data_IF_592937553624
#
_entry.id   IF_592937553624
#
_cell.length_a   1.000
_cell.length_b   1.000
_cell.length_c   1.000
_cell.angle_alpha   90.00
_cell.angle_beta   90.00
_cell.angle_gamma   90.00
#
_symmetry.space_group_name_H-M   'P 1'
#
loop_
_entity.id
_entity.type
_entity.pdbx_description
1 polymer ?
#
# COMPACT_ATOMS: atom_id res chain seq x y z
N UNK A 1 -16.87 -6.91 -0.70
CA UNK A 1 -17.43 -5.98 -2.12
C UNK A 1 -15.85 -5.90 -2.82
N UNK A 2 -14.71 -4.95 -2.23
CA UNK A 2 -13.87 -4.84 -2.67
C UNK A 2 -12.62 -5.63 -2.74
N UNK A 3 -12.79 -7.09 -2.81
CA UNK A 3 -11.85 -8.01 -2.30
C UNK A 3 -11.90 -8.86 -3.98
N UNK A 4 -12.66 -8.39 -4.96
CA UNK A 4 -13.21 -9.48 -5.73
C UNK A 4 -12.42 -8.54 -7.20
N UNK A 5 -12.14 -7.18 -7.08
CA UNK A 5 -11.38 -7.05 -8.31
C UNK A 5 -10.23 -6.40 -7.85
N UNK A 6 -9.43 -6.76 -8.91
CA UNK A 6 -7.75 -6.31 -9.00
C UNK A 6 -7.75 -5.01 -9.23
N UNK A 7 -7.51 -4.19 -8.59
CA UNK A 7 -7.25 -2.72 -8.61
C UNK A 7 -6.53 -2.38 -10.05
N UNK A 8 -7.27 -1.09 -10.44
CA UNK A 8 -6.07 -0.43 -11.72
C UNK A 8 -4.65 -0.08 -11.20
N UNK A 9 -3.86 -0.67 -11.98
CA UNK A 9 -2.72 -0.21 -11.71
C UNK A 9 -1.59 1.03 -12.96
N UNK A 10 -0.85 1.27 -13.01
CA UNK A 10 0.20 1.88 -13.77
C UNK A 10 1.81 1.57 -13.80
N UNK A 11 2.31 1.06 -15.08
CA UNK A 11 3.82 1.07 -14.44
C UNK A 11 4.66 2.40 -15.45
N UNK A 12 5.61 2.93 -14.51
CA UNK A 12 6.17 4.30 -14.54
C UNK A 12 7.87 4.44 -14.56
N UNK A 13 8.09 5.11 -15.22
CA UNK A 13 9.78 5.21 -14.95
C UNK A 13 9.57 6.84 -14.18
N UNK A 14 10.61 6.66 -13.57
CA UNK A 14 10.61 7.92 -12.10
C UNK A 14 12.26 8.75 -12.31
N UNK A 15 12.41 9.55 -12.35
CA UNK A 15 13.34 10.80 -11.97
C UNK A 15 13.15 11.60 -10.02
N UNK A 16 13.62 10.85 -9.19
CA UNK A 16 13.25 11.73 -8.20
C UNK A 16 14.22 12.74 -7.69
N UNK A 17 14.05 13.65 -7.47
CA UNK A 17 15.03 14.68 -6.99
C UNK A 17 14.82 15.65 -6.26
N UNK A 18 15.66 15.97 -5.37
CA UNK A 18 15.21 16.84 -3.95
C UNK A 18 15.28 18.62 -4.58
N UNK A 19 16.17 18.88 -5.21
CA UNK A 19 15.96 19.91 -5.97
C UNK A 19 15.39 20.33 -6.85
N UNK A 20 14.63 21.32 -7.06
CA UNK A 20 13.21 22.00 -8.09
C UNK A 20 13.81 22.21 -9.01
N UNK A 21 15.62 23.15 -8.99
CA UNK A 21 15.98 23.79 -10.24
C UNK A 21 16.71 22.57 -11.30
N UNK A 22 16.70 21.59 -10.51
CA UNK A 22 17.82 20.39 -11.28
C UNK A 22 16.03 19.44 -11.67
N UNK A 23 15.39 19.11 -11.21
CA UNK A 23 13.90 18.89 -11.42
C UNK A 23 13.17 19.37 -12.80
N UNK A 24 13.61 20.43 -12.47
CA UNK A 24 13.22 21.73 -13.97
C UNK A 24 13.89 21.69 -15.72
N UNK A 25 15.06 21.26 -14.94
CA UNK A 25 16.08 20.61 -15.83
C UNK A 25 16.03 19.65 -16.55
N UNK A 26 16.33 18.49 -15.52
CA UNK A 26 15.84 16.99 -16.02
C UNK A 26 14.33 16.65 -16.71
N UNK A 27 13.72 17.54 -16.37
CA UNK A 27 11.76 17.66 -17.14
C UNK A 27 12.37 18.64 -18.56
N UNK A 28 12.48 18.90 -18.32
CA UNK A 28 12.88 20.02 -19.93
C UNK A 28 13.58 19.21 -20.73
N UNK A 29 14.72 18.34 -20.14
CA UNK A 29 15.47 17.10 -21.17
C UNK A 29 14.76 16.02 -21.52
N UNK A 30 13.79 15.23 -20.99
CA UNK A 30 13.11 14.41 -20.86
C UNK A 30 12.12 14.65 -22.31
N UNK A 31 11.43 16.20 -21.90
CA UNK A 31 10.35 16.56 -23.15
C UNK A 31 11.13 17.11 -24.12
N UNK A 32 12.07 17.64 -24.23
CA UNK A 32 13.21 17.29 -25.78
C UNK A 32 13.12 15.94 -26.10
N UNK A 33 12.84 14.52 -25.46
CA UNK A 33 13.35 13.42 -26.28
C UNK A 33 14.55 12.82 -25.53
N UNK A 34 15.32 13.35 -24.58
CA UNK A 34 16.05 12.38 -23.60
C UNK A 34 15.58 11.35 -22.89
N UNK A 35 16.31 10.79 -22.83
CA UNK A 35 15.74 8.94 -22.21
C UNK A 35 15.89 9.42 -20.86
N UNK A 36 14.68 9.07 -20.58
CA UNK A 36 14.42 9.21 -18.55
C UNK A 36 15.37 8.50 -18.25
N UNK A 37 15.29 7.13 -18.98
CA UNK A 37 15.79 6.17 -17.89
C UNK A 37 17.74 5.93 -17.66
N UNK A 38 18.35 6.64 -19.08
CA UNK A 38 20.02 6.94 -18.59
C UNK A 38 19.72 8.37 -17.32
N UNK A 39 18.83 9.37 -17.56
CA UNK A 39 18.58 10.16 -16.85
C UNK A 39 18.64 9.31 -15.45
N UNK A 40 17.63 8.78 -14.90
CA UNK A 40 17.54 8.22 -13.83
C UNK A 40 18.11 7.76 -13.32
N UNK A 41 18.93 6.89 -14.23
CA UNK A 41 20.30 6.14 -13.71
C UNK A 41 21.83 7.10 -12.91
N UNK A 42 21.30 8.33 -13.54
CA UNK A 42 22.41 9.26 -13.38
C UNK A 42 22.07 9.85 -11.91
N UNK A 43 20.64 10.43 -12.29
CA UNK A 43 20.58 11.34 -11.22
C UNK A 43 19.25 11.13 -10.30
N UNK A 44 18.69 9.90 -10.33
CA UNK A 44 17.36 9.80 -9.66
C UNK A 44 18.33 9.38 -8.05
N UNK A 45 17.73 10.13 -7.38
CA UNK A 45 18.03 10.00 -5.61
C UNK A 45 16.90 8.94 -4.71
N UNK A 46 16.33 8.29 -5.72
CA UNK A 46 15.99 6.52 -5.42
C UNK A 46 16.48 5.55 -5.42
N UNK A 47 17.35 5.21 -4.63
CA UNK A 47 18.15 4.16 -4.91
C UNK A 47 17.85 2.35 -5.25
N UNK A 48 17.20 2.59 -4.58
CA UNK A 48 16.79 1.25 -5.14
C UNK A 48 15.59 0.63 -6.91
N UNK A 49 15.78 2.00 -7.81
CA UNK A 49 15.44 1.80 -8.56
C UNK A 49 16.47 2.47 -9.76
N UNK A 50 17.60 3.03 -9.31
CA UNK A 50 18.69 3.68 -9.88
C UNK A 50 19.33 2.54 -10.36
N UNK A 51 19.80 1.83 -10.51
CA UNK A 51 20.28 0.92 -11.89
C UNK A 51 19.29 0.45 -12.60
N UNK A 52 18.11 0.03 -11.70
CA UNK A 52 16.85 -0.18 -12.97
C UNK A 52 16.21 0.92 -14.29
N UNK A 53 17.38 1.98 -14.17
CA UNK A 53 16.88 2.96 -15.04
C UNK A 53 15.15 3.97 -14.49
N UNK A 54 15.03 4.04 -13.29
CA UNK A 54 14.24 4.62 -12.83
C UNK A 54 12.91 3.62 -12.68
N UNK A 55 12.93 3.12 -13.33
CA UNK A 55 11.29 1.80 -13.19
C UNK A 55 10.97 1.47 -11.81
N UNK A 56 9.85 1.98 -11.54
CA UNK A 56 9.14 1.62 -10.48
C UNK A 56 8.20 0.40 -10.52
N UNK A 57 8.10 -0.31 -10.91
CA UNK A 57 7.36 -1.36 -12.05
C UNK A 57 5.78 -0.71 -12.02
N UNK A 58 4.90 -1.72 -11.85
CA UNK A 58 3.28 -1.73 -11.69
C UNK A 58 3.12 -1.28 -10.26
N UNK A 59 2.24 -0.46 -9.89
CA UNK A 59 1.11 0.59 -8.81
C UNK A 59 0.11 0.74 -9.20
N UNK A 60 -0.86 0.33 -7.88
CA UNK A 60 -1.97 1.25 -7.79
C UNK A 60 -1.96 2.29 -6.98
N UNK A 61 -3.21 3.31 -7.03
CA UNK A 61 -3.10 3.64 -6.41
C UNK A 61 -2.66 4.47 -4.90
N UNK A 62 -2.67 2.72 -4.02
CA UNK A 62 -2.59 2.77 -2.67
C UNK A 62 -0.89 2.97 -2.54
N UNK A 63 -0.12 2.47 -3.37
CA UNK A 63 1.34 2.39 -3.27
C UNK A 63 1.75 4.12 -3.43
N UNK A 64 1.84 4.59 -4.25
CA UNK A 64 2.31 6.03 -4.64
C UNK A 64 1.18 6.93 -5.34
N UNK A 65 0.36 7.51 -4.85
CA UNK A 65 -1.41 8.29 -4.86
C UNK A 65 -1.17 9.13 -5.69
N UNK A 66 0.31 10.35 -5.72
CA UNK A 66 0.53 11.59 -6.45
C UNK A 66 1.05 10.65 -7.80
N UNK A 67 1.78 9.93 -7.80
CA UNK A 67 2.83 9.52 -9.16
C UNK A 67 1.25 8.79 -10.01
N UNK A 68 0.37 8.26 -9.10
CA UNK A 68 -0.67 7.05 -9.77
C UNK A 68 -1.85 8.31 -10.65
N UNK A 69 -2.31 9.43 -9.62
CA UNK A 69 -3.12 10.23 -10.23
C UNK A 69 -2.49 11.54 -11.58
N UNK A 70 -0.94 11.52 -11.38
CA UNK A 70 -0.46 12.11 -12.61
C UNK A 70 -0.19 10.76 -14.21
N UNK A 71 0.08 9.54 -12.97
CA UNK A 71 0.16 8.65 -14.55
C UNK A 71 -1.25 8.07 -15.40
N UNK A 72 -2.35 8.34 -14.45
CA UNK A 72 -3.62 8.25 -14.79
C UNK A 72 -4.10 9.37 -16.43
N UNK A 73 -3.82 10.72 -15.97
CA UNK A 73 -3.83 11.61 -17.10
C UNK A 73 -3.31 11.75 -17.97
N UNK A 74 -2.39 11.13 -18.22
CA UNK A 74 -1.18 11.21 -19.48
C UNK A 74 -1.43 9.66 -20.78
N UNK A 75 -0.97 9.37 -21.67
CA UNK A 75 -0.93 8.56 -22.21
C UNK A 75 0.51 7.66 -22.31
N UNK A 76 -0.06 6.30 -22.40
CA UNK A 76 1.11 4.84 -22.34
C UNK A 76 2.75 5.96 -23.44
N UNK A 77 3.61 6.02 -23.23
CA UNK A 77 4.77 6.34 -23.52
C UNK A 77 4.88 7.79 -23.49
N UNK A 78 3.84 8.95 -23.25
CA UNK A 78 3.87 9.77 -22.85
C UNK A 78 4.88 10.90 -21.03
N UNK A 79 5.34 11.54 -20.90
CA UNK A 79 5.46 11.92 -20.14
C UNK A 79 4.67 13.27 -19.56
N UNK A 80 4.70 13.24 -18.04
CA UNK A 80 3.80 13.73 -17.36
C UNK A 80 4.43 15.49 -17.40
N UNK A 81 3.68 16.33 -17.82
CA UNK A 81 3.76 17.68 -18.18
C UNK A 81 4.50 18.74 -16.95
N UNK A 82 4.02 18.21 -16.00
CA UNK A 82 4.88 18.90 -15.15
C UNK A 82 5.56 18.21 -13.40
N UNK A 83 6.35 18.98 -13.15
CA UNK A 83 6.76 18.11 -11.63
C UNK A 83 5.62 18.16 -10.73
N UNK A 84 5.98 16.30 -10.20
CA UNK A 84 5.45 16.11 -9.04
C UNK A 84 5.87 15.73 -7.61
N UNK A 85 5.00 16.83 -6.56
CA UNK A 85 5.78 16.76 -5.60
C UNK A 85 5.47 15.85 -4.58
N UNK A 86 6.95 14.95 -4.04
CA UNK A 86 6.19 13.65 -3.20
C UNK A 86 6.95 13.93 -1.93
N UNK A 87 6.64 14.53 -0.85
CA UNK A 87 6.96 14.88 0.28
C UNK A 87 7.78 16.14 0.13
N UNK A 88 9.10 16.03 0.34
CA UNK A 88 9.92 16.99 0.45
C UNK A 88 10.78 17.08 -1.13
N UNK A 89 10.25 16.03 -2.45
CA UNK A 89 10.94 15.93 -3.28
C UNK A 89 9.87 16.26 -4.38
N UNK A 90 10.68 16.17 -5.39
CA UNK A 90 10.16 16.17 -7.25
C UNK A 90 10.35 15.00 -7.92
N UNK A 91 9.29 14.29 -8.32
CA UNK A 91 9.42 13.50 -9.41
C UNK A 91 8.76 13.76 -10.83
N UNK A 92 9.53 12.80 -11.66
CA UNK A 92 8.99 13.48 -13.40
C UNK A 92 9.06 11.77 -13.19
N UNK A 93 7.55 11.41 -14.28
CA UNK A 93 7.34 10.89 -14.12
C UNK A 93 7.29 10.41 -15.91
N UNK A 94 7.49 8.84 -16.64
CA UNK A 94 7.06 8.83 -18.17
C UNK A 94 6.17 7.33 -17.70
N UNK A 95 4.61 7.62 -18.37
CA UNK A 95 3.91 6.51 -18.43
C UNK A 95 4.53 5.25 -19.11
N UNK A 96 4.61 4.05 -18.45
CA UNK A 96 5.19 2.70 -19.41
C UNK A 96 3.74 2.19 -20.22
N UNK A 97 2.74 2.00 -19.37
CA UNK A 97 1.77 1.41 -19.25
C UNK A 97 0.26 1.51 -18.74
N UNK A 98 -1.11 1.65 -18.78
CA UNK A 98 -1.98 1.55 -17.69
C UNK A 98 -2.55 0.03 -18.09
N UNK A 99 -2.52 -0.86 -16.94
CA UNK A 99 -3.14 -2.03 -16.55
C UNK A 99 -5.05 -1.40 -15.87
N UNK A 100 -5.80 -1.88 -16.71
CA UNK A 100 -7.30 -1.74 -16.19
C UNK A 100 -7.60 -2.72 -15.15
N UNK A 101 -8.73 -2.23 -14.23
CA UNK A 101 -8.87 -3.12 -13.13
C UNK A 101 -9.49 -4.57 -13.83
N UNK A 102 -8.80 -5.72 -13.28
CA UNK A 102 -10.20 -6.84 -13.37
C UNK A 102 -10.34 -7.33 -12.49
N UNK A 103 -12.14 -8.00 -12.83
CA UNK A 103 -12.74 -8.53 -12.08
C UNK A 103 -12.19 -10.30 -11.90
N UNK A 104 -11.58 -10.18 -10.67
CA UNK A 104 -11.49 -11.93 -10.30
C UNK A 104 -12.65 -12.90 -10.86
N UNK A 105 -12.07 -14.16 -11.47
CA UNK A 105 -13.23 -14.78 -11.89
C UNK A 105 -13.46 -15.89 -10.64
N UNK A 106 -14.58 -16.09 -10.46
CA UNK A 106 -15.46 -16.75 -9.33
C UNK A 106 -14.87 -17.79 -9.22
N UNK A 107 -14.35 -18.85 -9.88
CA UNK A 107 -13.33 -20.13 -9.38
C UNK A 107 -12.16 -20.03 -8.99
N UNK A 108 -11.20 -18.90 -9.34
CA UNK A 108 -9.75 -18.33 -8.37
C UNK A 108 -10.65 -17.70 -7.16
N UNK A 109 -11.41 -17.23 -6.41
CA UNK A 109 -11.86 -16.64 -5.24
C UNK A 109 -12.98 -17.91 -4.76
N UNK A 110 -13.47 -18.89 -5.53
CA UNK A 110 -14.54 -19.66 -4.79
C UNK A 110 -13.85 -20.42 -3.18
N UNK A 111 -12.24 -20.57 -3.29
CA UNK A 111 -11.84 -21.14 -1.77
C UNK A 111 -11.57 -20.48 -1.11
N UNK A 112 -11.47 -18.97 -1.32
CA UNK A 112 -11.06 -17.80 -0.43
C UNK A 112 -12.82 -17.81 0.43
N UNK A 113 -13.82 -17.47 -0.53
CA UNK A 113 -15.02 -17.12 0.04
C UNK A 113 -15.06 -18.50 0.71
N UNK A 114 -15.33 -19.20 0.17
CA UNK A 114 -15.72 -20.87 1.66
C UNK A 114 -14.93 -20.24 2.71
N UNK A 115 -13.43 -20.50 2.48
CA UNK A 115 -13.16 -20.63 4.10
C UNK A 115 -12.90 -19.51 4.37
N UNK A 116 -13.51 -17.78 4.08
CA UNK A 116 -14.18 -17.13 5.38
C UNK A 116 -15.11 -17.18 5.39
N UNK A 117 -16.05 -17.62 4.84
CA UNK A 117 -17.52 -18.03 5.50
C UNK A 117 -17.70 -18.68 6.42
N UNK A 118 -16.85 -19.87 6.07
CA UNK A 118 -16.52 -21.36 7.43
C UNK A 118 -15.79 -20.50 8.62
N UNK A 119 -14.97 -19.23 8.53
CA UNK A 119 -13.70 -19.47 9.28
C UNK A 119 -15.20 -18.39 10.40
N UNK A 120 -16.10 -17.45 9.98
CA UNK A 120 -17.00 -16.60 10.19
C UNK A 120 -17.97 -17.31 10.95
N UNK A 121 -18.63 -18.51 10.31
CA UNK A 121 -19.86 -19.06 11.01
C UNK A 121 -19.00 -19.78 11.76
N UNK A 122 -17.74 -20.51 11.86
CA UNK A 122 -16.79 -21.25 13.27
C UNK A 122 -16.75 -20.02 14.48
N UNK A 123 -16.08 -19.22 13.74
CA UNK A 123 -16.39 -17.93 15.27
C UNK A 123 -17.80 -17.58 15.84
N UNK A 124 -18.84 -17.53 15.43
CA UNK A 124 -20.16 -16.76 15.47
C UNK A 124 -20.56 -18.73 16.95
N UNK A 125 -20.46 -20.13 16.40
CA UNK A 125 -20.45 -20.85 16.75
C UNK A 125 -19.65 -21.27 18.31
N UNK A 126 -18.84 -20.65 17.87
CA UNK A 126 -17.56 -20.50 19.35
C UNK A 126 -17.83 -19.72 20.30
N UNK A 127 -17.94 -18.74 19.56
CA UNK A 127 -18.33 -17.57 20.59
C UNK A 127 -19.82 -17.80 21.22
N UNK A 128 -20.51 -18.31 20.92
CA UNK A 128 -22.01 -18.98 21.12
C UNK A 128 -22.08 -19.82 22.15
N UNK A 129 -21.00 -20.84 21.98
CA UNK A 129 -20.85 -22.40 22.95
C UNK A 129 -19.97 -21.88 24.23
N UNK A 130 -19.19 -20.95 24.01
CA UNK A 130 -18.31 -20.41 24.99
C UNK A 130 -19.16 -19.35 26.27
N UNK A 131 -20.64 -18.39 25.45
CA UNK A 131 -21.11 -17.97 26.22
C UNK A 131 -22.30 -18.72 27.11
N UNK A 132 -22.55 -19.72 26.08
CA UNK A 132 -23.59 -21.20 26.89
C UNK A 132 -22.53 -21.98 28.17
N UNK A 133 -21.55 -22.26 27.75
CA UNK A 133 -20.85 -23.11 28.52
C UNK A 133 -20.71 -22.30 30.15
N UNK A 134 -20.06 -20.50 29.78
CA UNK A 134 -19.51 -19.36 31.18
C UNK A 134 -21.06 -19.69 31.68
N UNK A 135 -22.44 -19.72 31.42
CA UNK A 135 -23.29 -19.63 32.01
C UNK A 135 -24.16 -20.59 32.76
N UNK A 136 -23.56 -21.68 31.90
CA UNK A 136 -24.34 -23.15 32.52
C UNK A 136 -23.23 -24.00 33.56
N UNK A 137 -21.61 -23.37 33.80
CA UNK A 137 -21.47 -24.19 34.42
C UNK A 137 -20.56 -23.20 35.68
N UNK A 138 -21.09 -21.76 35.67
CA UNK A 138 -20.84 -20.45 36.33
C UNK A 138 -19.30 -20.19 37.07
N UNK A 139 -18.96 -19.95 35.57
CA UNK A 139 -16.82 -19.86 35.68
C UNK A 139 -17.01 -18.21 36.24
N UNK A 140 -16.46 -18.47 37.39
CA UNK A 140 -15.35 -17.71 37.83
C UNK A 140 -13.89 -17.05 37.43
N UNK A 141 -13.77 -15.94 36.51
CA UNK A 141 -12.72 -15.84 35.59
C UNK A 141 -11.69 -14.72 37.23
N UNK A 142 -10.93 -15.33 38.02
CA UNK A 142 -10.03 -14.28 38.73
C UNK A 142 -8.88 -13.60 38.00
N UNK A 143 -8.87 -12.73 37.31
CA UNK A 143 -8.44 -11.88 36.61
C UNK A 143 -7.39 -11.52 37.79
N UNK A 144 -7.32 -11.23 38.36
CA UNK A 144 -6.33 -10.64 39.21
C UNK A 144 -5.42 -11.35 40.02
N UNK A 145 -5.65 -12.94 39.96
CA UNK A 145 -4.82 -13.76 40.21
C UNK A 145 -4.24 -14.43 38.77
N UNK A 146 -4.40 -14.46 37.81
CA UNK A 146 -3.62 -14.30 36.39
C UNK A 146 -2.88 -13.26 36.12
N UNK A 147 -3.19 -12.21 36.25
CA UNK A 147 -2.20 -11.23 36.03
C UNK A 147 -1.08 -11.07 37.19
N UNK A 148 -0.97 -12.10 38.23
CA UNK A 148 0.19 -12.18 39.11
C UNK A 148 0.65 -13.12 38.42
N UNK A 149 0.24 -14.12 37.68
CA UNK A 149 1.23 -14.66 36.97
C UNK A 149 2.00 -14.39 35.49
N UNK A 150 1.22 -13.32 35.09
CA UNK A 150 1.96 -12.70 33.68
C UNK A 150 3.17 -11.92 34.07
N UNK A 151 4.13 -12.32 33.41
CA UNK A 151 5.48 -11.57 33.90
C UNK A 151 5.28 -10.56 32.82
N UNK A 152 4.83 -9.28 33.09
CA UNK A 152 4.63 -8.27 32.48
C UNK A 152 5.78 -7.52 31.59
N UNK A 153 6.92 -7.83 31.62
CA UNK A 153 8.58 -7.36 31.30
C UNK A 153 8.44 -7.93 30.11
N UNK A 154 7.84 -9.10 29.58
CA UNK A 154 7.65 -9.50 28.25
C UNK A 154 6.66 -8.83 27.23
N UNK A 155 5.35 -8.26 27.87
CA UNK A 155 4.52 -7.38 27.13
C UNK A 155 4.47 -6.01 27.15
N UNK A 156 5.90 -4.93 27.34
CA UNK A 156 5.66 -3.98 27.70
C UNK A 156 5.78 -3.15 25.90
N UNK A 157 4.76 -3.05 25.97
CA UNK A 157 3.81 -1.90 25.06
C UNK A 157 4.88 -0.96 24.48
N UNK A 158 5.44 -1.14 23.36
CA UNK A 158 5.89 0.02 22.47
C UNK A 158 4.49 1.10 22.43
N UNK A 159 4.09 1.70 23.61
CA UNK A 159 3.66 2.95 23.41
C UNK A 159 3.96 3.78 22.59
N UNK A 160 3.62 3.71 21.27
CA UNK A 160 3.38 5.60 20.66
C UNK A 160 2.36 5.44 19.77
N UNK A 161 1.12 5.36 20.08
CA UNK A 161 0.50 6.46 19.80
C UNK A 161 -1.34 6.43 20.74
N UNK A 162 -1.03 8.30 21.24
CA UNK A 162 -2.32 8.48 21.62
C UNK A 162 -2.99 9.10 20.91
N UNK A 163 -4.28 8.54 20.94
CA UNK A 163 -5.57 9.19 19.98
C UNK A 163 -6.68 8.58 20.60
N UNK A 164 -7.41 9.18 21.66
CA UNK A 164 -8.63 9.82 21.45
C UNK A 164 -10.01 8.99 21.50
N UNK A 165 -10.47 8.39 22.51
CA UNK A 165 -11.87 8.13 22.56
C UNK A 165 -12.51 8.63 24.10
N UNK A 166 -12.71 9.63 24.34
CA UNK A 166 -13.06 10.03 25.63
C UNK A 166 -14.50 10.30 25.26
N UNK A 167 -15.55 10.01 26.06
CA UNK A 167 -17.29 10.16 25.66
C UNK A 167 -17.92 9.23 25.47
#
# INVERSE_FOLDING_TARGET
>A
PDSFIDSAKVHVIEIQVSDESKAKKLLNQVKKGADISELAKEHTERTYVKEKGGDLGEFNYRRYPNLYKAAITINPGEVYPELIKVGNKYSIIKLVEKIPPKRKEFEAIKNRIRTSLLNEERKQHYDDWLENAKKKYGFKIYTSEIEKTIDKSKYQATSTDTASVEQ
#
